data_IF_817259051125
#
_entry.id   IF_817259051125
#
_cell.length_a   1.000
_cell.length_b   1.000
_cell.length_c   1.000
_cell.angle_alpha   90.00
_cell.angle_beta   90.00
_cell.angle_gamma   90.00
#
_symmetry.space_group_name_H-M   'P 1'
#
loop_
_entity.id
_entity.type
_entity.pdbx_description
1 polymer ?
#
# COMPACT_ATOMS: atom_id res chain seq x y z
N UNK A 1 -21.97 -17.92 -16.30
CA UNK A 1 -21.59 -18.50 -16.01
C UNK A 1 -19.92 -17.58 -16.48
N UNK A 2 -19.74 -16.40 -15.59
CA UNK A 2 -18.86 -15.39 -15.58
C UNK A 2 -17.62 -16.23 -14.96
N UNK A 3 -16.64 -16.77 -15.91
CA UNK A 3 -15.50 -17.45 -15.53
C UNK A 3 -14.58 -15.90 -14.74
N UNK A 4 -14.20 -16.20 -13.31
CA UNK A 4 -12.92 -15.55 -12.79
C UNK A 4 -12.21 -15.72 -13.90
N UNK A 5 -11.67 -15.05 -14.36
CA UNK A 5 -10.26 -15.09 -14.86
C UNK A 5 -8.96 -15.09 -13.54
N UNK A 6 -8.88 -15.99 -12.52
CA UNK A 6 -7.77 -16.10 -11.95
C UNK A 6 -6.57 -15.29 -13.16
N UNK A 7 -6.64 -13.76 -13.18
CA UNK A 7 -5.14 -13.26 -12.61
C UNK A 7 -4.26 -13.46 -11.94
N UNK A 8 -3.44 -14.49 -12.19
CA UNK A 8 -2.36 -15.55 -11.23
C UNK A 8 -1.85 -13.66 -11.22
N UNK A 9 -2.22 -13.30 -9.73
CA UNK A 9 -1.75 -12.50 -9.21
C UNK A 9 -0.72 -12.94 -8.04
N UNK A 10 0.98 -12.53 -8.74
CA UNK A 10 1.98 -13.02 -8.10
C UNK A 10 2.03 -12.07 -6.47
N UNK A 11 1.38 -13.53 -5.98
CA UNK A 11 1.18 -12.59 -4.52
C UNK A 11 2.83 -12.54 -3.92
N UNK A 12 3.32 -11.11 -4.11
CA UNK A 12 4.49 -11.06 -3.40
C UNK A 12 4.34 -10.51 -1.99
N UNK A 13 4.38 -11.13 -0.92
CA UNK A 13 4.31 -11.44 0.27
C UNK A 13 2.91 -10.45 0.54
N UNK A 14 2.68 -10.09 2.06
CA UNK A 14 1.64 -9.42 2.44
C UNK A 14 1.42 -8.05 2.58
N UNK A 15 0.42 -7.08 1.90
CA UNK A 15 0.16 -5.85 1.71
C UNK A 15 0.10 -5.33 3.19
N UNK A 16 -0.44 -6.02 4.17
CA UNK A 16 -0.09 -5.23 5.66
C UNK A 16 0.24 -6.25 6.22
N UNK A 17 1.60 -6.23 6.84
CA UNK A 17 2.15 -6.81 7.85
C UNK A 17 1.61 -7.33 8.93
N UNK A 18 0.06 -6.77 9.49
CA UNK A 18 -0.41 -7.13 10.85
C UNK A 18 -1.07 -8.42 10.29
N UNK A 19 -1.02 -8.82 8.99
CA UNK A 19 -1.36 -9.83 8.47
C UNK A 19 -0.12 -11.31 8.53
N UNK A 20 0.50 -10.52 8.74
CA UNK A 20 2.17 -11.87 9.11
C UNK A 20 1.69 -12.75 10.22
N UNK A 21 1.82 -14.31 9.76
CA UNK A 21 1.45 -15.33 11.14
C UNK A 21 2.37 -15.38 12.01
N UNK A 22 3.52 -14.52 11.97
CA UNK A 22 4.15 -14.14 12.64
C UNK A 22 4.90 -12.70 13.16
N UNK A 23 4.95 -12.05 13.65
CA UNK A 23 5.24 -10.46 13.96
C UNK A 23 6.99 -10.58 14.44
N UNK A 24 7.75 -10.75 14.19
CA UNK A 24 9.20 -10.52 13.89
C UNK A 24 10.03 -9.95 12.96
N UNK A 25 11.20 -9.29 13.24
CA UNK A 25 12.07 -8.73 12.86
C UNK A 25 12.56 -9.94 11.48
N UNK A 26 12.72 -10.97 11.35
CA UNK A 26 13.03 -11.76 9.89
C UNK A 26 11.61 -11.87 9.24
N UNK A 27 10.21 -12.04 9.98
CA UNK A 27 9.04 -11.90 8.82
C UNK A 27 9.40 -10.55 8.12
N UNK A 28 9.14 -10.03 8.87
CA UNK A 28 9.29 -8.09 8.61
C UNK A 28 10.16 -8.19 7.88
N UNK A 29 11.63 -8.58 7.52
CA UNK A 29 12.67 -8.37 6.20
C UNK A 29 12.80 -9.22 5.19
N UNK A 30 11.77 -10.19 5.41
CA UNK A 30 11.64 -11.49 4.44
C UNK A 30 10.21 -10.44 3.88
N UNK A 31 9.18 -10.26 3.90
CA UNK A 31 8.15 -9.77 3.00
C UNK A 31 8.73 -8.62 2.41
N UNK A 32 9.47 -7.54 3.42
CA UNK A 32 9.54 -6.51 2.33
C UNK A 32 10.58 -6.55 1.26
N UNK A 33 11.75 -7.58 1.37
CA UNK A 33 12.43 -8.33 0.29
C UNK A 33 11.83 -8.69 -0.43
N UNK A 34 11.12 -9.72 0.10
CA UNK A 34 9.94 -10.54 -1.32
C UNK A 34 9.53 -9.57 -2.12
N UNK A 35 8.68 -8.27 -1.89
CA UNK A 35 7.74 -7.22 -2.10
C UNK A 35 8.29 -6.31 -3.18
N UNK A 36 9.96 -6.09 -2.70
CA UNK A 36 10.94 -5.04 -3.29
C UNK A 36 10.85 -6.16 -4.92
N UNK A 37 11.54 -7.72 -4.26
CA UNK A 37 12.22 -7.76 -5.83
C UNK A 37 10.81 -8.19 -6.74
N UNK A 38 9.77 -8.00 -6.14
CA UNK A 38 8.47 -7.81 -7.23
C UNK A 38 7.93 -6.68 -7.94
N UNK A 39 9.18 -6.10 -7.29
CA UNK A 39 9.00 -4.25 -7.84
C UNK A 39 7.39 -3.55 -6.88
N UNK A 40 6.95 -4.15 -5.78
CA UNK A 40 6.47 -3.46 -4.69
C UNK A 40 7.03 -2.62 -3.71
N UNK A 41 7.26 -1.31 -4.06
CA UNK A 41 7.97 -0.70 -2.60
C UNK A 41 7.17 -0.18 -1.61
N UNK A 42 5.97 -0.24 -1.33
CA UNK A 42 4.59 0.41 -0.62
C UNK A 42 4.40 -1.05 0.40
N UNK A 43 4.50 -1.10 1.26
CA UNK A 43 3.94 -1.63 2.20
C UNK A 43 3.13 -1.08 3.43
N UNK A 44 1.93 -2.12 4.05
CA UNK A 44 1.42 -1.27 5.34
C UNK A 44 1.68 -2.28 6.55
N UNK A 45 2.03 -1.43 7.38
CA UNK A 45 1.75 -1.86 8.93
C UNK A 45 1.12 -1.40 9.70
N UNK A 46 -0.01 -1.30 9.56
CA UNK A 46 -1.73 -0.85 10.27
C UNK A 46 -1.32 0.49 9.75
N UNK A 47 -1.57 1.20 10.34
CA UNK A 47 -1.52 2.78 9.62
C UNK A 47 -0.33 3.44 9.59
N UNK A 48 0.82 2.69 9.30
CA UNK A 48 2.12 3.06 8.80
C UNK A 48 2.32 2.53 7.77
N UNK A 49 2.73 3.26 6.31
CA UNK A 49 3.16 3.01 5.14
C UNK A 49 4.72 2.87 4.92
N UNK A 50 5.13 1.43 4.62
CA UNK A 50 5.99 1.79 4.94
C UNK A 50 7.03 1.52 2.95
N UNK A 51 7.94 2.83 2.70
CA UNK A 51 8.46 2.98 1.42
C UNK A 51 9.73 2.24 1.31
N UNK A 52 10.09 1.17 0.50
CA UNK A 52 11.81 0.90 -0.07
C UNK A 52 11.95 1.63 -1.29
N UNK A 53 13.17 2.57 -0.87
CA UNK A 53 13.48 3.14 -2.52
C UNK A 53 14.06 2.08 -3.45
N UNK A 54 13.57 2.19 -4.39
CA UNK A 54 13.51 1.21 -5.61
C UNK A 54 15.13 1.99 -6.54
N UNK A 55 15.46 2.84 -6.42
CA UNK A 55 16.38 3.39 -7.26
C UNK A 55 16.22 3.48 -8.53
N UNK A 56 15.03 3.25 -9.09
CA UNK A 56 14.63 3.66 -10.59
C UNK A 56 13.04 4.24 -10.62
N UNK A 57 13.21 4.57 -11.64
CA UNK A 57 11.44 5.26 -12.35
C UNK A 57 10.14 4.25 -11.87
N UNK A 58 9.72 4.45 -11.49
CA UNK A 58 8.12 3.49 -11.19
C UNK A 58 7.36 3.89 -12.23
N UNK A 59 6.34 2.60 -12.65
CA UNK A 59 5.44 3.31 -13.70
C UNK A 59 3.88 3.70 -13.04
N UNK A 60 3.90 3.46 -11.94
CA UNK A 60 2.76 3.49 -11.11
C UNK A 60 2.65 5.11 -10.25
N UNK A 61 2.85 6.04 -10.75
CA UNK A 61 2.58 7.54 -10.28
C UNK A 61 2.00 8.42 -10.92
N UNK A 62 0.95 7.45 -11.74
CA UNK A 62 -0.12 8.48 -12.87
C UNK A 62 -1.25 8.96 -12.57
N UNK A 63 -1.52 9.44 -13.26
CA UNK A 63 -3.02 10.23 -13.49
C UNK A 63 -4.11 8.63 -12.96
N UNK A 64 -3.64 7.85 -13.51
CA UNK A 64 -4.71 7.10 -13.29
C UNK A 64 -4.64 6.04 -11.87
N UNK A 65 -3.29 6.15 -11.45
CA UNK A 65 -3.46 5.83 -9.89
C UNK A 65 -3.92 6.64 -9.34
N UNK A 66 -3.98 7.90 -9.29
CA UNK A 66 -4.53 8.97 -8.38
C UNK A 66 -6.36 8.29 -7.94
N UNK A 67 -6.76 8.54 -9.54
CA UNK A 67 -8.35 8.21 -10.00
C UNK A 67 -8.61 6.62 -9.42
N UNK A 68 -7.14 6.07 -9.20
CA UNK A 68 -7.99 4.51 -8.61
C UNK A 68 -7.84 4.38 -7.21
N UNK A 69 -7.26 5.35 -6.26
CA UNK A 69 -7.18 5.73 -4.77
C UNK A 69 -8.15 6.66 -4.41
N UNK A 70 -8.73 7.60 -5.12
CA UNK A 70 -9.80 8.38 -4.83
C UNK A 70 -11.10 7.81 -4.22
N UNK A 71 -11.37 8.13 -3.03
CA UNK A 71 -12.56 7.52 -2.28
C UNK A 71 -12.52 5.92 -2.15
N UNK A 72 -11.66 5.32 -2.31
CA UNK A 72 -11.48 4.11 -2.65
C UNK A 72 -11.19 3.54 -1.23
N UNK A 73 -11.48 2.50 -0.48
CA UNK A 73 -11.41 2.01 0.79
C UNK A 73 -9.82 1.24 0.98
N UNK A 74 -9.15 1.79 2.20
CA UNK A 74 -8.05 0.79 2.29
C UNK A 74 -7.54 -0.24 1.57
N UNK A 75 -8.31 -1.18 1.92
CA UNK A 75 -8.37 -2.63 1.44
C UNK A 75 -8.99 -3.27 -0.21
N UNK A 76 -9.13 -1.96 -0.51
CA UNK A 76 -9.63 -2.51 -2.15
C UNK A 76 -8.15 -2.24 -3.51
N UNK A 77 -7.45 -1.38 -2.61
CA UNK A 77 -6.31 -1.00 -3.52
C UNK A 77 -5.15 -1.46 -2.59
N UNK A 78 -4.11 -1.90 -3.38
CA UNK A 78 -3.12 -2.04 -2.88
C UNK A 78 -2.10 -1.05 -2.28
N UNK A 79 -1.16 -1.28 -1.14
CA UNK A 79 -0.35 -0.03 -0.51
C UNK A 79 0.22 0.83 -1.41
N UNK A 80 -0.13 2.42 -1.15
CA UNK A 80 0.15 3.11 -2.24
C UNK A 80 0.58 4.71 -1.38
N UNK A 81 1.08 5.49 -1.75
CA UNK A 81 1.33 7.17 -1.04
C UNK A 81 -0.32 7.77 -1.39
N UNK A 82 -0.89 7.47 -2.26
CA UNK A 82 -2.01 8.04 -2.68
C UNK A 82 -3.01 7.72 -1.68
N UNK A 83 -3.52 6.21 -1.53
CA UNK A 83 -4.01 5.56 -0.41
C UNK A 83 -4.15 6.47 1.02
N UNK A 84 -2.90 6.78 1.54
CA UNK A 84 -2.57 7.39 2.83
C UNK A 84 -2.94 9.06 2.81
N UNK A 85 -2.68 10.02 1.42
CA UNK A 85 -3.20 11.17 0.91
C UNK A 85 -4.77 10.82 0.72
N UNK A 86 -5.16 10.45 0.56
CA UNK A 86 -6.74 10.38 0.33
C UNK A 86 -7.25 10.27 1.60
N UNK A 87 -7.18 9.04 2.44
CA UNK A 87 -7.72 8.78 3.74
C UNK A 87 -7.34 9.85 4.77
N UNK A 88 -6.22 10.38 4.77
CA UNK A 88 -5.90 12.13 4.98
C UNK A 88 -7.00 12.90 5.04
N UNK A 89 -7.19 13.13 3.94
CA UNK A 89 -8.01 14.21 3.06
C UNK A 89 -9.45 14.36 3.34
N UNK A 90 -9.56 12.51 3.11
CA UNK A 90 -11.40 12.37 3.28
C UNK A 90 -11.32 12.16 5.45
N UNK A 91 -10.52 11.95 6.39
CA UNK A 91 -10.82 12.16 7.64
C UNK A 91 -10.48 14.13 8.27
N UNK A 92 -10.02 14.55 7.36
CA UNK A 92 -9.86 16.03 7.18
C UNK A 92 -11.18 16.44 7.25
N UNK A 93 -12.08 16.03 5.92
CA UNK A 93 -13.17 16.48 5.69
C UNK A 93 -14.40 15.49 6.52
N UNK A 94 -14.16 14.87 6.95
CA UNK A 94 -14.99 14.40 8.10
C UNK A 94 -14.97 14.83 9.45
N UNK A 95 -13.81 14.92 10.23
CA UNK A 95 -14.10 15.16 11.40
C UNK A 95 -13.56 16.58 11.55
N UNK A 96 -13.17 17.67 10.75
CA UNK A 96 -13.40 18.98 10.57
C UNK A 96 -11.62 19.25 11.20
N UNK A 97 -11.03 18.35 10.84
CA UNK A 97 -9.67 18.46 12.09
C UNK A 97 -8.39 18.52 11.42
N UNK A 98 -7.47 19.42 11.28
CA UNK A 98 -6.50 19.11 10.91
C UNK A 98 -5.56 17.67 10.76
N UNK A 99 -5.06 17.30 9.80
CA UNK A 99 -4.02 16.26 9.77
C UNK A 99 -2.68 16.54 9.61
N UNK A 100 -1.46 15.58 10.00
CA UNK A 100 0.01 15.76 9.78
C UNK A 100 0.14 14.38 8.97
N UNK A 101 1.44 14.43 8.02
CA UNK A 101 1.83 13.13 8.02
C UNK A 101 3.35 13.70 8.34
N UNK A 102 4.06 12.35 9.05
CA UNK A 102 5.05 12.52 9.27
C UNK A 102 5.81 11.44 8.52
N UNK A 103 6.83 12.23 7.73
CA UNK A 103 8.15 10.95 7.25
C UNK A 103 9.25 11.02 8.01
N UNK A 104 9.75 9.94 8.20
CA UNK A 104 11.12 9.41 8.61
C UNK A 104 12.38 9.25 8.33
#
# INVERSE_FOLDING_TARGET
IHIWQSYNVKQSGVDDMVLLSKINEDAIVENLRKRYMDDYIFTFIGPVLISVNPFKQMPYFGDREVEMYQGAAQYENPPHIYAVADSMYRNMMIDQEKQCVIIR
#
